data_IF_385469500400
#
_entry.id   IF_385469500400
#
_cell.length_a   1.000
_cell.length_b   1.000
_cell.length_c   1.000
_cell.angle_alpha   90.00
_cell.angle_beta   90.00
_cell.angle_gamma   90.00
#
_symmetry.space_group_name_H-M   'P 1'
#
loop_
_entity.id
_entity.type
_entity.pdbx_description
1 polymer ?
#
# COMPACT_ATOMS: atom_id res chain seq x y z
N UNK A 1 -20.83 0.27 -33.55
CA UNK A 1 -20.86 0.24 -31.56
C UNK A 1 -19.26 0.31 -31.53
N UNK A 2 -18.91 1.28 -31.02
CA UNK A 2 -17.69 2.02 -30.91
C UNK A 2 -17.37 1.33 -29.40
N UNK A 3 -16.41 0.57 -29.42
CA UNK A 3 -15.69 0.15 -28.15
C UNK A 3 -14.98 1.59 -26.91
N UNK A 4 -15.28 1.07 -25.27
CA UNK A 4 -15.64 2.46 -24.93
C UNK A 4 -14.14 2.27 -25.20
N UNK A 5 -13.71 4.05 -25.32
CA UNK A 5 -12.16 4.14 -25.35
C UNK A 5 -12.12 4.20 -23.55
N UNK A 6 -11.11 2.95 -23.13
CA UNK A 6 -10.52 3.55 -21.89
C UNK A 6 -9.49 4.65 -21.96
N UNK A 7 -9.88 5.68 -21.58
CA UNK A 7 -8.77 6.96 -21.63
C UNK A 7 -7.46 6.21 -20.33
N UNK A 8 -6.93 5.42 -21.14
CA UNK A 8 -4.93 4.98 -20.25
C UNK A 8 -4.34 5.74 -20.61
N UNK A 9 -4.42 7.03 -20.33
CA UNK A 9 -3.35 7.80 -20.39
C UNK A 9 -2.24 7.01 -19.04
N UNK A 10 -0.76 7.11 -19.63
CA UNK A 10 -0.01 7.09 -18.54
C UNK A 10 -0.24 7.96 -17.01
N UNK A 11 -0.31 7.18 -16.27
CA UNK A 11 -0.59 7.89 -14.76
C UNK A 11 0.26 9.01 -14.53
N UNK A 12 -0.20 10.12 -13.86
CA UNK A 12 0.39 11.10 -13.34
C UNK A 12 1.59 10.82 -13.17
N UNK A 13 2.78 11.78 -13.09
CA UNK A 13 4.04 11.24 -12.30
C UNK A 13 4.07 11.09 -10.96
N UNK A 14 5.02 10.43 -10.64
CA UNK A 14 4.76 9.91 -8.59
C UNK A 14 5.54 11.46 -8.18
N UNK A 15 4.69 11.71 -6.85
CA UNK A 15 5.05 12.74 -6.43
C UNK A 15 6.33 12.21 -5.46
N UNK A 16 7.48 12.20 -5.51
CA UNK A 16 8.72 11.84 -5.01
C UNK A 16 8.96 12.69 -3.98
N UNK A 17 8.44 14.12 -3.26
CA UNK A 17 8.41 14.86 -2.35
C UNK A 17 7.31 13.70 -1.17
N UNK A 18 6.26 13.73 -1.46
CA UNK A 18 5.55 13.13 -0.81
C UNK A 18 5.88 11.33 -0.23
N UNK A 19 6.54 10.68 -0.89
CA UNK A 19 7.34 9.45 -0.49
C UNK A 19 8.59 9.75 0.30
N UNK A 20 9.82 10.70 0.12
CA UNK A 20 10.47 11.19 1.04
C UNK A 20 9.67 11.96 2.19
N UNK A 21 8.85 12.30 2.31
CA UNK A 21 8.19 12.67 3.89
C UNK A 21 7.67 11.36 4.51
N UNK A 22 6.94 10.66 3.44
CA UNK A 22 6.68 9.07 4.52
C UNK A 22 7.66 8.02 4.66
N UNK A 23 8.56 8.24 3.54
CA UNK A 23 9.74 8.13 4.10
C UNK A 23 10.44 8.01 5.20
N UNK A 24 10.71 9.41 5.48
CA UNK A 24 11.21 9.88 6.49
C UNK A 24 10.58 9.73 8.12
N UNK A 25 9.51 9.60 7.86
CA UNK A 25 8.54 9.24 9.32
C UNK A 25 8.12 8.32 9.40
N UNK A 26 8.85 7.20 8.69
CA UNK A 26 8.28 5.67 8.89
C UNK A 26 9.85 5.00 9.17
N UNK A 27 10.97 5.67 9.29
CA UNK A 27 12.19 5.26 9.10
C UNK A 27 13.12 5.23 10.31
N UNK A 28 11.97 6.49 11.51
CA UNK A 28 12.44 7.04 12.07
C UNK A 28 11.07 6.38 13.49
N UNK A 29 10.80 4.98 12.87
CA UNK A 29 10.16 4.64 13.85
C UNK A 29 10.54 3.27 13.95
N UNK A 30 9.91 2.79 15.27
CA UNK A 30 11.10 0.96 15.87
C UNK A 30 10.43 -0.02 14.96
N UNK A 31 8.98 0.01 14.56
CA UNK A 31 8.13 -0.63 13.62
C UNK A 31 8.82 -1.21 12.19
N UNK A 32 9.89 -0.26 11.56
CA UNK A 32 10.13 -0.36 10.53
C UNK A 32 11.59 -0.18 10.32
N UNK A 33 11.87 -1.96 9.90
CA UNK A 33 13.42 -1.69 10.05
C UNK A 33 13.95 -0.55 8.86
N UNK A 34 13.22 -1.27 7.62
CA UNK A 34 13.92 -0.13 6.61
C UNK A 34 12.53 0.38 5.45
N UNK A 35 13.41 1.72 5.30
CA UNK A 35 12.62 2.62 4.45
C UNK A 35 12.86 2.69 2.88
N UNK A 36 12.78 2.25 1.77
CA UNK A 36 13.92 2.77 0.75
C UNK A 36 12.85 3.13 -0.45
N UNK A 37 13.01 3.92 -0.82
CA UNK A 37 12.58 4.57 -2.52
C UNK A 37 13.50 4.15 -3.29
N UNK A 38 12.71 3.38 -4.10
CA UNK A 38 13.38 2.86 -5.28
C UNK A 38 12.87 2.81 -6.71
N UNK A 39 13.72 3.31 -7.61
CA UNK A 39 13.35 3.21 -8.73
C UNK A 39 13.93 1.75 -9.95
N UNK A 40 12.40 1.43 -10.07
CA UNK A 40 12.88 -0.19 -11.01
C UNK A 40 12.17 0.09 -12.23
N UNK A 41 12.93 0.53 -13.42
CA UNK A 41 12.60 0.36 -14.16
C UNK A 41 11.85 1.76 -14.72
N UNK A 42 11.27 2.83 -14.08
CA UNK A 42 10.88 4.34 -13.91
C UNK A 42 9.79 3.66 -13.35
N UNK A 43 9.54 2.74 -12.23
CA UNK A 43 8.55 2.51 -11.23
C UNK A 43 9.32 2.86 -10.08
N UNK A 44 8.92 4.47 -9.58
CA UNK A 44 9.69 5.12 -8.29
C UNK A 44 8.42 4.42 -7.46
N UNK A 45 9.21 3.91 -6.31
CA UNK A 45 8.23 3.07 -5.27
C UNK A 45 8.48 3.40 -3.91
N UNK A 46 8.39 4.10 -2.92
CA UNK A 46 8.59 3.49 -1.46
C UNK A 46 8.21 2.34 -0.68
N UNK A 47 9.40 1.09 -0.51
CA UNK A 47 9.23 0.13 0.05
C UNK A 47 9.59 0.07 1.20
N UNK A 48 8.44 -0.28 2.27
CA UNK A 48 8.71 -0.09 3.77
C UNK A 48 8.87 -1.81 4.27
N UNK A 49 9.79 -2.02 5.05
CA UNK A 49 9.80 -3.28 5.47
C UNK A 49 9.77 -3.21 7.17
N UNK A 50 8.94 -4.39 7.03
CA UNK A 50 8.86 -4.14 9.13
C UNK A 50 10.44 -4.75 9.97
N UNK A 51 9.83 -4.02 10.87
CA UNK A 51 10.87 -5.11 11.87
C UNK A 51 10.44 -7.05 12.30
N UNK A 52 11.33 -7.47 11.64
CA UNK A 52 10.62 -9.15 12.16
C UNK A 52 10.45 -9.13 13.76
N UNK A 53 10.85 -8.86 14.83
CA UNK A 53 10.53 -8.77 16.25
C UNK A 53 9.27 -7.88 16.32
N UNK A 54 8.41 -7.29 15.81
CA UNK A 54 7.23 -6.80 15.47
C UNK A 54 6.24 -8.18 14.93
N UNK A 55 6.57 -8.32 14.67
CA UNK A 55 5.51 -10.10 14.07
C UNK A 55 6.31 -11.36 15.05
N UNK A 56 5.02 -12.05 15.01
CA UNK A 56 5.15 -13.51 15.41
C UNK A 56 5.56 -14.06 14.67
N UNK A 57 6.63 -15.22 14.96
CA UNK A 57 7.10 -16.34 14.20
C UNK A 57 7.14 -17.50 12.57
N UNK A 58 5.54 -16.92 13.20
CA UNK A 58 4.41 -17.46 11.83
C UNK A 58 4.96 -16.37 10.93
N UNK A 59 5.22 -15.18 10.39
CA UNK A 59 4.97 -14.32 9.33
C UNK A 59 6.89 -14.22 9.20
N UNK A 60 7.39 -14.69 8.03
CA UNK A 60 9.11 -14.45 7.46
C UNK A 60 9.35 -13.32 7.30
N UNK A 61 8.33 -12.35 6.65
CA UNK A 61 8.59 -11.22 5.92
C UNK A 61 7.20 -10.35 6.02
N UNK A 62 7.35 -9.15 6.01
CA UNK A 62 6.32 -8.23 6.29
C UNK A 62 6.50 -6.65 5.56
N UNK A 63 5.98 -6.40 4.29
CA UNK A 63 6.45 -5.28 3.24
C UNK A 63 5.55 -4.29 3.22
N UNK A 64 5.28 -2.97 3.08
CA UNK A 64 4.57 -2.23 2.78
C UNK A 64 4.88 -1.36 1.47
N UNK A 65 4.44 -1.37 0.45
CA UNK A 65 5.05 -0.61 -1.00
C UNK A 65 3.81 0.03 -1.45
N UNK A 66 4.33 1.82 -1.44
CA UNK A 66 3.73 2.99 -1.38
C UNK A 66 4.14 3.68 -3.02
N UNK A 67 3.28 4.10 -3.61
CA UNK A 67 3.08 5.14 -5.00
C UNK A 67 1.81 6.00 -4.42
N UNK A 68 2.55 7.33 -4.51
CA UNK A 68 1.73 8.14 -4.64
C UNK A 68 2.01 9.36 -6.05
N UNK A 69 0.88 9.67 -6.42
CA UNK A 69 0.96 10.30 -8.06
C UNK A 69 0.64 11.86 -7.72
N UNK A 70 0.94 12.63 -8.65
CA UNK A 70 0.84 14.41 -8.36
C UNK A 70 -0.60 14.52 -8.03
N UNK A 71 -1.47 13.87 -8.78
CA UNK A 71 -2.87 13.97 -8.65
C UNK A 71 -3.72 13.74 -7.57
N UNK A 72 -2.78 13.21 -6.64
CA UNK A 72 -3.17 12.29 -5.52
C UNK A 72 -3.72 10.99 -5.62
N UNK A 73 -3.55 10.30 -6.83
CA UNK A 73 -3.73 8.75 -6.94
C UNK A 73 -2.78 8.32 -5.83
N UNK A 74 -2.64 7.05 -5.89
CA UNK A 74 -1.54 6.29 -4.78
C UNK A 74 -2.11 4.89 -5.10
N UNK A 75 -1.19 4.05 -4.86
CA UNK A 75 -1.24 2.41 -4.18
C UNK A 75 -0.49 1.99 -3.55
N UNK A 76 -1.22 1.72 -2.44
CA UNK A 76 -0.81 1.46 -1.01
C UNK A 76 -0.99 -0.38 -1.24
N UNK A 77 0.38 -1.00 -0.83
CA UNK A 77 0.04 -2.55 -0.79
C UNK A 77 0.52 -3.13 0.15
N UNK A 78 0.24 -3.83 1.11
CA UNK A 78 1.09 -4.62 2.53
C UNK A 78 0.78 -6.15 2.03
N UNK A 79 1.98 -7.04 2.43
CA UNK A 79 1.72 -8.09 2.24
C UNK A 79 3.19 -8.58 3.23
N UNK A 80 2.42 -9.55 3.77
CA UNK A 80 3.06 -10.88 4.77
C UNK A 80 3.34 -12.22 4.44
N UNK A 81 4.42 -12.61 4.26
CA UNK A 81 5.37 -13.72 3.59
C UNK A 81 4.84 -15.06 4.81
N UNK A 82 4.39 -15.84 4.36
CA UNK A 82 4.15 -16.97 5.25
C UNK A 82 5.15 -18.49 5.05
N UNK A 83 5.25 -19.15 5.71
CA UNK A 83 6.05 -20.19 5.35
C UNK A 83 5.47 -21.11 3.47
N UNK A 84 4.04 -20.99 3.80
CA UNK A 84 3.49 -21.44 2.83
C UNK A 84 2.18 -20.91 2.14
N UNK A 85 2.44 -19.49 2.22
CA UNK A 85 1.09 -18.63 1.83
C UNK A 85 1.71 -16.97 1.78
N UNK A 86 0.96 -16.31 0.60
CA UNK A 86 1.02 -14.90 1.15
C UNK A 86 -0.22 -14.52 1.58
N UNK A 87 -0.15 -13.46 2.31
CA UNK A 87 -1.42 -12.76 2.70
C UNK A 87 -1.01 -11.01 2.60
N UNK A 88 -2.07 -11.01 1.84
CA UNK A 88 -1.72 -9.66 1.18
C UNK A 88 -2.99 -8.40 0.84
N UNK A 89 -2.89 -6.86 0.92
CA UNK A 89 -4.58 -6.17 0.48
C UNK A 89 -3.54 -5.26 0.39
N UNK A 90 -4.85 -4.28 -0.58
CA UNK A 90 -4.55 -2.85 -0.74
C UNK A 90 -5.48 -1.77 -0.95
N UNK A 91 -4.70 -0.44 -0.52
CA UNK A 91 -5.64 0.48 -0.71
C UNK A 91 -5.29 1.26 -1.96
N UNK A 92 -6.08 1.60 -2.71
CA UNK A 92 -5.88 2.19 -3.91
C UNK A 92 -6.68 3.27 -4.51
N UNK A 93 -6.31 4.30 -4.77
CA UNK A 93 -7.24 5.67 -5.25
C UNK A 93 -6.82 5.91 -6.44
N UNK A 94 -7.52 5.66 -7.58
CA UNK A 94 -7.62 5.43 -8.73
C UNK A 94 -8.46 5.12 -9.63
N UNK A 95 -8.78 5.91 -10.84
CA UNK A 95 -10.09 5.41 -11.77
C UNK A 95 -9.49 3.82 -12.23
N UNK A 96 -10.73 3.02 -12.39
CA UNK A 96 -10.15 1.75 -13.02
C UNK A 96 -11.96 1.43 -13.61
N UNK A 97 -11.91 0.22 -14.54
CA UNK A 97 -13.35 -0.01 -15.08
C UNK A 97 -14.10 -0.95 -13.98
N UNK A 98 -13.99 -0.87 -13.09
CA UNK A 98 -14.75 -2.13 -12.12
C UNK A 98 -14.94 -1.17 -10.48
N UNK A 99 -14.41 -0.51 -10.42
CA UNK A 99 -14.74 0.24 -9.26
C UNK A 99 -14.60 1.24 -9.31
N UNK A 100 -15.13 2.09 -8.41
CA UNK A 100 -15.04 3.88 -7.93
C UNK A 100 -13.22 3.91 -8.00
N UNK A 101 -13.22 5.20 -7.79
CA UNK A 101 -11.60 6.06 -7.71
C UNK A 101 -11.22 5.49 -6.62
N UNK A 102 -11.92 5.60 -5.45
CA UNK A 102 -11.27 4.58 -4.29
C UNK A 102 -11.79 3.78 -3.69
N UNK A 103 -10.70 2.41 -3.90
CA UNK A 103 -11.28 1.43 -3.43
C UNK A 103 -10.04 0.25 -2.85
N UNK A 104 -10.87 -0.91 -1.77
CA UNK A 104 -10.21 -1.82 -0.98
C UNK A 104 -9.70 -3.15 -1.72
N UNK A 105 -8.86 -3.50 -1.51
CA UNK A 105 -8.58 -4.74 -2.08
C UNK A 105 -7.96 -5.71 -0.66
N UNK A 106 -9.71 -6.28 -0.47
CA UNK A 106 -9.22 -7.51 0.71
C UNK A 106 -8.07 -8.48 0.90
N UNK A 107 -7.69 -8.83 1.81
CA UNK A 107 -6.88 -9.75 2.01
C UNK A 107 -7.79 -11.23 2.02
N UNK A 108 -7.29 -12.33 1.59
CA UNK A 108 -5.70 -12.59 1.71
C UNK A 108 -4.93 -12.72 0.29
N UNK A 109 -5.63 -12.62 -0.78
CA UNK A 109 -5.51 -11.98 -2.11
C UNK A 109 -5.32 -11.16 -2.88
N UNK A 110 -5.81 -9.70 -2.16
CA UNK A 110 -5.75 -8.43 -2.99
C UNK A 110 -6.50 -8.52 -4.12
N UNK A 111 -7.41 -9.46 -4.59
CA UNK A 111 -7.84 -9.65 -5.53
C UNK A 111 -8.86 -8.84 -6.14
N UNK A 112 -8.84 -8.78 -7.54
CA UNK A 112 -9.68 -7.86 -8.45
C UNK A 112 -11.12 -8.06 -8.77
N UNK A 113 -12.30 -7.73 -8.80
CA UNK A 113 -12.25 -6.32 -8.41
C UNK A 113 -12.27 -5.93 -7.23
N UNK A 114 -11.42 -4.88 -6.33
CA UNK A 114 -11.85 -4.61 -5.04
C UNK A 114 -13.49 -4.51 -4.63
N UNK A 115 -13.67 -3.45 -3.32
CA UNK A 115 -14.84 -2.81 -2.69
C UNK A 115 -14.70 -1.93 -2.87
N UNK A 116 -15.50 -0.93 -3.06
CA UNK A 116 -16.00 0.62 -2.91
C UNK A 116 -15.68 1.15 -1.72
N UNK A 117 -15.13 2.22 -1.35
CA UNK A 117 -14.92 2.72 -0.61
C UNK A 117 -14.52 4.31 -0.47
N UNK A 118 -14.35 4.88 0.48
CA UNK A 118 -13.67 6.39 0.55
C UNK A 118 -12.55 6.92 1.84
N UNK A 119 -11.48 7.13 1.07
CA UNK A 119 -10.15 7.38 1.87
C UNK A 119 -10.14 8.97 2.21
N UNK A 120 -9.41 9.01 3.27
CA UNK A 120 -8.95 10.62 3.52
C UNK A 120 -8.20 11.57 2.58
N UNK A 121 -8.57 12.45 2.58
CA UNK A 121 -8.04 13.73 1.62
C UNK A 121 -6.18 13.79 1.67
N UNK A 122 -6.02 14.23 2.54
CA UNK A 122 -5.04 14.19 3.30
C UNK A 122 -3.74 12.98 3.08
N UNK A 123 -2.70 13.12 2.81
CA UNK A 123 -2.00 12.24 2.71
C UNK A 123 -1.24 11.29 4.22
N UNK A 124 -1.42 12.51 4.71
CA UNK A 124 -0.98 12.12 6.29
C UNK A 124 -2.29 11.10 6.91
N UNK A 125 -3.56 11.72 6.44
CA UNK A 125 -4.58 10.87 7.21
C UNK A 125 -4.91 9.28 6.55
N UNK A 126 -4.18 9.10 5.53
CA UNK A 126 -4.67 7.89 4.41
C UNK A 126 -3.43 7.24 5.16
N UNK A 127 -1.91 7.74 5.01
CA UNK A 127 -0.78 6.73 5.95
C UNK A 127 -1.28 6.25 7.21
N UNK A 128 -1.90 7.16 8.08
CA UNK A 128 -2.26 6.91 9.09
C UNK A 128 -3.29 5.59 9.40
N UNK A 129 -4.28 5.76 8.77
CA UNK A 129 -5.08 4.75 8.78
C UNK A 129 -4.76 3.68 8.12
N UNK A 130 -3.76 3.43 7.20
CA UNK A 130 -3.17 2.20 7.13
C UNK A 130 -2.66 1.58 7.93
N UNK A 131 -1.67 2.35 8.63
CA UNK A 131 -1.26 2.37 9.85
C UNK A 131 -1.19 1.29 10.76
N UNK A 132 -2.59 1.82 11.09
CA UNK A 132 -3.47 1.65 12.08
C UNK A 132 -3.91 -0.07 11.66
N UNK A 133 -4.68 0.20 10.54
CA UNK A 133 -5.04 -1.28 9.83
C UNK A 133 -4.32 -2.34 9.67
N UNK A 134 -2.60 -2.30 9.87
CA UNK A 134 -1.46 -2.60 9.91
C UNK A 134 -1.41 -3.29 11.43
N UNK A 135 -1.14 -2.04 12.04
CA UNK A 135 -1.26 -2.82 13.93
C UNK A 135 -2.81 -3.34 14.51
N UNK A 136 -3.87 -3.10 13.80
CA UNK A 136 -4.98 -3.97 14.36
C UNK A 136 -4.80 -5.92 13.37
N UNK A 137 -4.31 -5.65 12.49
CA UNK A 137 -3.85 -7.32 12.12
C UNK A 137 -2.46 -7.58 12.51
N UNK A 138 -1.94 -7.22 12.79
CA UNK A 138 -0.56 -7.50 13.73
C UNK A 138 -0.92 -8.15 15.34
N UNK A 139 -1.97 -6.95 15.65
CA UNK A 139 -2.32 -7.58 17.07
C UNK A 139 -2.69 -8.67 17.06
N UNK A 140 -3.61 -9.23 15.76
CA UNK A 140 -4.69 -10.14 15.81
C UNK A 140 -3.89 -11.42 15.91
N UNK A 141 -2.14 -11.50 14.67
CA UNK A 141 -1.44 -12.02 14.51
C UNK A 141 -0.64 -12.92 15.85
N UNK A 142 -0.47 -11.80 16.78
CA UNK A 142 -0.50 -11.88 18.10
C UNK A 142 -0.92 -12.68 19.10
N UNK A 143 -2.32 -12.76 18.92
CA UNK A 143 -3.51 -13.47 19.35
C UNK A 143 -3.54 -14.49 18.77
N UNK A 144 -3.07 -15.26 18.01
CA UNK A 144 -3.50 -16.45 17.35
C UNK A 144 -2.88 -17.53 17.81
#
# INVERSE_FOLDING_TARGET
>A
MVPPTGDGGSPAPIDRPILEFIQTRLQATRQVSQATITDTSGHLELTVVFAPAYYPASVDDARLSVRWYTNDDFKLHYREEHADYAWECRWDRHPNPHNTRDHFHPPPTAATPGEDTTWPADHRDVVAFVLNEIEDRIATLWGE
#
